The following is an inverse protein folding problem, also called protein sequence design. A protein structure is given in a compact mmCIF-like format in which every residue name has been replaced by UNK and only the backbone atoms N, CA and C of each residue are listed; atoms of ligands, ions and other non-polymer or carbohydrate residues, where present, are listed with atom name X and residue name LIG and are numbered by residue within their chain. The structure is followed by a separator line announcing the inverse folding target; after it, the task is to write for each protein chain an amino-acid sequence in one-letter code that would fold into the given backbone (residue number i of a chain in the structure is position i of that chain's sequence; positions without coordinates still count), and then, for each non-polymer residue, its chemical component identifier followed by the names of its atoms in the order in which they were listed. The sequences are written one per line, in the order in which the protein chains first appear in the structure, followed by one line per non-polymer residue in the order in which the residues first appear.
data_IF_086477457768
#
_entry.id   IF_086477457768
#
_cell.length_a   1.000
_cell.length_b   1.000
_cell.length_c   1.000
_cell.angle_alpha   90.00
_cell.angle_beta   90.00
_cell.angle_gamma   90.00
#
_symmetry.space_group_name_H-M   'P 1'
#
loop_
_entity.id
_entity.type
_entity.pdbx_description
1 polymer ?
#
# COMPACT_ATOMS: atom_id res chain seq x y z
N UNK A 1 25.17 7.01 -15.30
CA UNK A 1 23.83 7.17 -14.68
C UNK A 1 23.58 5.66 -15.30
N UNK A 2 23.63 4.04 -14.49
CA UNK A 2 24.04 3.03 -14.41
C UNK A 2 22.04 2.54 -14.69
N UNK A 3 21.39 2.43 -15.39
CA UNK A 3 20.09 2.11 -15.62
C UNK A 3 19.87 0.77 -15.10
N UNK A 4 19.29 0.43 -14.08
CA UNK A 4 18.56 -0.95 -13.02
C UNK A 4 18.10 -1.74 -14.19
N UNK A 5 18.64 -2.91 -14.39
CA UNK A 5 18.60 -4.06 -15.41
C UNK A 5 17.10 -4.39 -14.78
N UNK A 6 15.85 -4.49 -15.32
CA UNK A 6 14.74 -5.52 -15.09
C UNK A 6 14.57 -6.49 -15.87
N UNK A 7 14.13 -7.85 -15.77
CA UNK A 7 13.95 -9.01 -16.13
C UNK A 7 12.47 -8.97 -16.95
N UNK A 8 11.99 -9.69 -17.64
CA UNK A 8 10.43 -9.75 -18.20
C UNK A 8 9.47 -9.83 -17.40
N UNK A 9 9.66 -9.92 -15.55
CA UNK A 9 8.89 -9.79 -14.68
C UNK A 9 9.37 -8.58 -13.79
N UNK A 10 9.74 -7.61 -14.12
CA UNK A 10 9.93 -6.47 -13.70
C UNK A 10 11.03 -6.45 -12.67
N UNK A 11 11.28 -7.53 -12.32
CA UNK A 11 11.78 -7.82 -10.96
C UNK A 11 13.66 -7.39 -11.31
N UNK A 12 14.36 -6.69 -10.58
CA UNK A 12 15.72 -6.24 -10.40
C UNK A 12 16.62 -7.25 -10.59
N UNK A 13 17.40 -7.67 -11.38
CA UNK A 13 18.35 -8.40 -11.19
C UNK A 13 19.40 -7.80 -11.42
N UNK A 14 20.83 -8.76 -11.27
CA UNK A 14 22.05 -8.38 -10.84
C UNK A 14 22.93 -8.57 -12.14
N UNK A 15 24.15 -8.30 -12.60
CA UNK A 15 24.57 -8.00 -13.95
C UNK A 15 24.63 -9.81 -14.09
N UNK A 16 24.81 -11.03 -13.19
CA UNK A 16 24.74 -12.55 -13.34
C UNK A 16 23.60 -12.75 -13.77
N UNK A 17 22.28 -12.22 -13.89
CA UNK A 17 21.10 -12.59 -13.80
C UNK A 17 20.20 -13.03 -13.25
N UNK A 18 20.64 -13.01 -11.85
CA UNK A 18 20.34 -13.75 -10.76
C UNK A 18 19.29 -12.51 -10.36
N UNK A 19 18.40 -12.66 -9.43
CA UNK A 19 17.62 -11.84 -8.46
C UNK A 19 18.39 -11.14 -7.58
N UNK A 20 18.45 -9.99 -7.89
CA UNK A 20 19.22 -9.31 -6.96
C UNK A 20 19.18 -9.65 -5.27
N UNK A 21 19.87 -9.49 -4.45
CA UNK A 21 19.50 -9.87 -3.01
C UNK A 21 18.44 -8.38 -2.11
N UNK A 22 17.82 -9.13 -1.29
CA UNK A 22 16.99 -8.25 -0.68
C UNK A 22 17.46 -6.49 -0.75
N UNK A 23 18.84 -6.54 0.50
CA UNK A 23 19.36 -5.19 0.96
C UNK A 23 19.44 -4.58 -0.55
N UNK A 24 20.08 -5.31 -2.09
CA UNK A 24 20.57 -4.57 -3.25
C UNK A 24 18.88 -4.01 -3.62
N UNK A 25 18.29 -5.07 -3.68
CA UNK A 25 17.06 -4.66 -4.19
C UNK A 25 16.45 -3.18 -3.85
N UNK A 26 16.14 -3.40 -2.30
CA UNK A 26 15.94 -2.43 -1.74
C UNK A 26 16.51 -0.77 -2.19
N UNK A 27 17.46 -0.97 -2.31
CA UNK A 27 18.80 0.59 -2.76
C UNK A 27 18.39 0.36 -4.20
N UNK A 28 18.07 -0.08 -4.73
CA UNK A 28 17.74 -0.10 -6.11
C UNK A 28 16.73 0.50 -6.70
N UNK A 29 15.53 -0.12 -5.93
CA UNK A 29 14.33 0.55 -6.12
C UNK A 29 13.90 2.24 -5.69
N UNK A 30 14.69 1.99 -4.24
CA UNK A 30 14.37 3.29 -3.19
C UNK A 30 15.16 4.50 -3.34
N UNK A 31 15.76 4.01 -4.60
CA UNK A 31 16.78 5.43 -5.21
C UNK A 31 16.24 6.58 -5.70
N UNK A 32 14.99 6.12 -5.70
CA UNK A 32 13.78 7.71 -6.23
C UNK A 32 12.94 8.45 -5.08
N UNK A 33 13.14 7.57 -3.70
CA UNK A 33 12.28 7.90 -2.65
C UNK A 33 13.39 8.36 -1.53
N UNK A 34 13.44 9.78 -1.72
CA UNK A 34 14.23 10.11 -0.31
C UNK A 34 13.71 10.72 0.48
N UNK A 35 13.98 9.77 1.93
CA UNK A 35 13.01 9.90 3.06
C UNK A 35 11.84 9.52 3.39
N UNK A 36 11.78 8.79 2.22
CA UNK A 36 10.12 7.63 2.63
C UNK A 36 10.29 6.35 2.87
N UNK A 37 10.27 5.43 3.62
CA UNK A 37 10.23 3.74 3.64
C UNK A 37 8.95 3.38 3.14
N UNK A 38 9.59 2.54 2.38
CA UNK A 38 8.26 1.71 1.46
C UNK A 38 7.01 1.54 2.76
N UNK A 39 7.38 1.18 3.76
CA UNK A 39 6.32 0.80 4.69
C UNK A 39 5.39 2.23 4.93
N UNK A 40 6.07 3.80 4.76
CA UNK A 40 4.89 4.43 4.47
C UNK A 40 3.94 4.66 3.36
N UNK A 41 4.52 4.61 2.16
CA UNK A 41 4.06 4.10 0.72
C UNK A 41 3.32 3.25 0.80
N UNK A 42 3.35 1.73 1.10
CA UNK A 42 2.84 0.69 1.40
C UNK A 42 1.37 1.42 2.33
N UNK A 43 1.48 2.23 3.46
CA UNK A 43 0.55 2.69 4.68
C UNK A 43 -0.36 4.00 3.63
N UNK A 44 0.24 4.68 2.92
CA UNK A 44 -0.90 5.36 2.08
C UNK A 44 -1.60 4.87 0.98
N UNK A 45 -0.64 3.85 0.09
CA UNK A 45 -2.01 3.26 -0.56
C UNK A 45 -2.73 2.09 -0.10
N UNK A 46 -2.88 1.91 1.13
CA UNK A 46 -3.49 0.93 1.69
C UNK A 46 -5.06 1.87 2.12
N UNK A 47 -4.52 3.06 2.84
CA UNK A 47 -5.15 3.95 3.24
C UNK A 47 -6.05 4.73 2.31
N UNK A 48 -5.34 4.87 1.13
CA UNK A 48 -6.61 5.33 -0.29
C UNK A 48 -7.28 4.08 -0.90
N UNK A 49 -7.21 2.77 -0.58
CA UNK A 49 -7.82 1.94 -1.00
C UNK A 49 -8.84 1.33 -0.07
N UNK A 50 -8.82 2.41 1.44
CA UNK A 50 -9.67 1.98 2.31
C UNK A 50 -11.07 3.40 1.83
N UNK A 51 -10.27 4.33 1.83
CA UNK A 51 -11.18 5.57 1.86
C UNK A 51 -12.27 5.53 0.77
N UNK A 52 -11.45 4.62 -0.74
CA UNK A 52 -12.43 4.43 -1.82
C UNK A 52 -13.43 3.60 -1.32
N UNK A 53 -13.83 3.31 -0.40
CA UNK A 53 -14.60 2.28 -0.52
C UNK A 53 -14.43 0.76 -0.85
N UNK A 54 -12.86 0.34 -0.72
CA UNK A 54 -12.61 -0.88 -1.18
C UNK A 54 -13.08 -1.79 -0.08
N UNK A 55 -13.55 -3.25 -0.01
CA UNK A 55 -13.51 -4.23 0.92
C UNK A 55 -12.16 -4.24 2.06
N UNK A 56 -11.89 -4.40 2.86
CA UNK A 56 -11.15 -4.37 3.66
C UNK A 56 -10.32 -5.95 3.41
N UNK A 57 -11.48 -7.19 2.89
CA UNK A 57 -11.18 -7.94 2.70
C UNK A 57 -9.63 -8.24 1.02
N UNK A 58 -10.16 -6.75 -0.14
CA UNK A 58 -9.53 -6.51 -0.79
C UNK A 58 -8.01 -5.78 -0.46
N UNK A 59 -8.05 -4.93 0.49
CA UNK A 59 -6.84 -4.01 1.04
C UNK A 59 -6.29 -5.21 1.83
N UNK A 60 -6.72 -6.20 2.54
CA UNK A 60 -5.47 -6.85 3.27
C UNK A 60 -5.17 -7.81 2.31
N UNK A 61 -5.73 -8.58 1.23
CA UNK A 61 -4.97 -8.78 0.01
C UNK A 61 -3.83 -8.27 -0.41
N UNK A 62 -4.08 -6.87 -0.72
CA UNK A 62 -3.16 -6.16 -0.92
C UNK A 62 -1.78 -6.03 -0.30
N UNK A 63 -1.91 -5.74 0.81
CA UNK A 63 -0.86 -5.54 1.87
C UNK A 63 -0.36 -6.73 2.61
N UNK A 64 -1.29 -7.93 1.90
CA UNK A 64 -0.74 -9.35 2.15
C UNK A 64 -0.64 -9.53 3.69
N UNK A 65 -1.57 -9.02 4.41
CA UNK A 65 -1.90 -9.61 5.60
C UNK A 65 -2.37 -10.89 5.34
N UNK A 66 -2.29 -12.02 6.28
CA UNK A 66 -2.70 -13.32 6.20
C UNK A 66 -4.31 -13.32 7.39
N UNK A 67 -3.98 -12.01 7.86
CA UNK A 67 -5.51 -12.29 8.62
C UNK A 67 -6.28 -10.72 8.27
N UNK A 68 -7.50 -10.72 7.74
CA UNK A 68 -8.15 -9.47 7.62
C UNK A 68 -8.73 -8.15 8.76
N UNK A 69 -8.55 -9.14 9.86
CA UNK A 69 -8.41 -8.24 11.36
C UNK A 69 -7.44 -7.45 11.83
N UNK A 70 -5.89 -7.75 10.85
CA UNK A 70 -5.18 -6.86 11.27
C UNK A 70 -5.15 -5.66 10.45
N UNK A 71 -5.60 -5.64 9.06
CA UNK A 71 -5.96 -4.25 8.29
C UNK A 71 -6.82 -3.92 8.80
N UNK A 72 -7.82 -4.13 9.33
CA UNK A 72 -9.18 -3.63 10.02
C UNK A 72 -8.08 -2.44 11.39
N UNK A 73 -7.76 -3.08 12.18
CA UNK A 73 -7.22 -2.85 13.20
C UNK A 73 -6.13 -1.58 13.33
N UNK A 74 -5.27 -2.04 12.08
CA UNK A 74 -4.42 -0.66 11.56
C UNK A 74 -5.37 0.94 11.06
N UNK A 75 -5.87 -0.03 10.33
CA UNK A 75 -7.00 1.42 9.68
C UNK A 75 -8.05 2.06 10.61
N UNK A 76 -8.74 1.33 11.29
CA UNK A 76 -9.97 2.27 11.98
C UNK A 76 -9.72 3.11 12.00
N UNK A 77 -8.93 4.04 12.45
CA UNK A 77 -9.12 5.70 12.64
C UNK A 77 -9.40 5.99 11.45
N UNK A 78 -9.18 5.54 10.05
CA UNK A 78 -9.78 6.03 8.85
C UNK A 78 -11.04 6.24 8.37
N UNK A 79 -11.76 4.99 9.51
CA UNK A 79 -13.08 5.30 9.69
C UNK A 79 -14.14 6.41 10.45
N UNK A 80 -13.38 7.11 11.18
CA UNK A 80 -14.46 8.11 12.15
C UNK A 80 -14.87 9.31 11.27
N UNK A 81 -14.12 9.71 9.55
CA UNK A 81 -14.48 10.75 8.81
C UNK A 81 -15.44 10.05 7.96
N UNK A 82 -15.15 9.25 7.60
CA UNK A 82 -16.23 8.42 6.49
C UNK A 82 -18.14 7.85 7.48
N UNK A 83 -17.64 7.83 8.85
CA UNK A 83 -19.09 7.32 9.55
C UNK A 83 -19.77 8.89 9.76
N UNK A 84 -18.92 9.71 9.53
CA UNK A 84 -19.53 11.11 10.24
C UNK A 84 -20.27 11.52 8.97
N UNK A 85 -19.61 11.51 7.80
CA UNK A 85 -20.03 11.48 6.04
C UNK A 85 -21.07 10.63 5.96
N UNK A 86 -21.48 9.62 6.17
CA UNK A 86 -22.25 8.70 5.90
C UNK A 86 -23.89 8.83 6.90
N UNK A 87 -23.11 9.55 8.12
CA UNK A 87 -24.19 9.88 9.32
C UNK A 87 -24.99 11.05 8.44
N UNK A 88 -24.12 11.87 7.90
CA UNK A 88 -24.85 13.40 7.54
C UNK A 88 -25.23 13.00 6.08
N UNK A 89 -24.56 12.49 5.32
CA UNK A 89 -25.99 11.85 4.35
C UNK A 89 -27.18 10.77 4.59
N UNK A 90 -27.17 10.09 5.41
CA UNK A 90 -28.33 9.33 6.05
C UNK A 90 -29.38 10.62 6.62
N UNK A 91 -28.65 11.26 7.58
CA UNK A 91 -29.99 12.60 8.13
C UNK A 91 -30.00 13.48 7.01
N UNK A 92 -29.77 13.87 6.05
CA UNK A 92 -30.39 14.60 5.04
C UNK A 92 -31.16 13.33 4.10
N UNK A 93 -31.44 12.19 3.95
CA UNK A 93 -31.99 11.34 3.21
C UNK A 93 -33.35 10.95 4.25
N UNK A 94 -33.02 11.62 5.83
CA UNK A 94 -34.24 11.04 6.99
C UNK A 94 -35.54 12.70 6.73
N UNK A 95 -34.71 13.39 6.77
CA UNK A 95 -35.12 15.26 6.65
C UNK A 95 -35.92 15.65 5.59
#
# INVERSE_FOLDING_TARGET
MKRTKLNERSIPVDDDGRPCSRSNRRRRVCRHYVGLRFHELQRTSISLLIANCVDFRIASKQAGHSKVSTTMDIHSDAFSENDRTSANVVGKFLN
#
